data_IF_568821537129
#
_entry.id   IF_568821537129
#
_cell.length_a   1.000
_cell.length_b   1.000
_cell.length_c   1.000
_cell.angle_alpha   90.00
_cell.angle_beta   90.00
_cell.angle_gamma   90.00
#
_symmetry.space_group_name_H-M   'P 1'
#
loop_
_entity.id
_entity.type
_entity.pdbx_description
1 polymer ?
#
# COMPACT_ATOMS: atom_id res chain seq x y z
N UNK A 1 13.96 -29.19 -12.92
CA UNK A 1 14.56 -28.48 -12.93
C UNK A 1 13.55 -27.14 -12.65
N UNK A 2 13.88 -26.52 -11.21
CA UNK A 2 12.89 -25.77 -10.78
C UNK A 2 13.17 -23.92 -11.60
N UNK A 3 12.47 -24.03 -12.44
CA UNK A 3 12.93 -22.83 -13.17
C UNK A 3 12.81 -20.99 -12.83
N UNK A 4 13.97 -20.88 -12.57
CA UNK A 4 13.92 -19.62 -11.75
C UNK A 4 13.14 -18.31 -12.44
N UNK A 5 11.95 -18.08 -11.94
CA UNK A 5 11.35 -17.12 -11.85
C UNK A 5 11.63 -16.13 -12.46
N UNK A 6 11.37 -15.67 -13.78
CA UNK A 6 11.56 -14.40 -14.53
C UNK A 6 11.92 -13.21 -13.86
N UNK A 7 10.85 -13.24 -13.02
CA UNK A 7 10.92 -12.03 -11.83
C UNK A 7 11.87 -12.17 -10.43
N UNK A 8 12.78 -12.56 -10.43
CA UNK A 8 13.17 -12.54 -9.23
C UNK A 8 14.71 -11.65 -9.28
N UNK A 9 15.51 -11.20 -8.72
CA UNK A 9 16.19 -10.40 -8.84
C UNK A 9 17.69 -10.72 -9.32
N UNK A 10 17.47 -10.14 -10.56
CA UNK A 10 18.54 -10.24 -12.01
C UNK A 10 19.14 -8.65 -12.47
N UNK A 11 20.15 -8.66 -12.54
CA UNK A 11 20.91 -7.22 -13.17
C UNK A 11 19.83 -6.52 -14.31
N UNK A 12 18.76 -7.37 -14.79
CA UNK A 12 18.26 -7.02 -16.18
C UNK A 12 16.31 -6.51 -15.31
N UNK A 13 16.13 -6.91 -14.54
CA UNK A 13 14.97 -7.19 -13.69
C UNK A 13 15.10 -6.51 -12.66
N UNK A 14 14.28 -5.23 -12.51
CA UNK A 14 13.72 -4.96 -11.13
C UNK A 14 13.58 -5.55 -9.87
N UNK A 15 13.57 -5.91 -8.68
CA UNK A 15 13.26 -6.55 -7.64
C UNK A 15 11.63 -5.83 -7.04
N UNK A 16 11.08 -7.41 -7.21
CA UNK A 16 9.32 -6.83 -6.15
C UNK A 16 10.12 -6.97 -5.06
N UNK A 17 9.04 -6.43 -4.52
CA UNK A 17 8.90 -6.04 -3.08
C UNK A 17 8.70 -7.03 -2.29
N UNK A 18 9.43 -7.85 -0.98
CA UNK A 18 9.09 -8.88 -0.75
C UNK A 18 7.67 -8.68 0.29
N UNK A 19 6.83 -9.97 0.25
CA UNK A 19 5.61 -10.01 1.07
C UNK A 19 5.65 -8.93 2.29
N UNK A 20 6.74 -9.13 2.85
CA UNK A 20 6.87 -8.60 4.17
C UNK A 20 6.62 -6.76 4.13
N UNK A 21 8.00 -6.52 3.28
CA UNK A 21 7.63 -5.29 2.71
C UNK A 21 6.10 -4.89 1.95
N UNK A 22 5.54 -5.46 1.12
CA UNK A 22 4.32 -5.09 0.83
C UNK A 22 3.36 -4.75 1.73
N UNK A 23 3.46 -5.65 2.74
CA UNK A 23 2.19 -5.54 4.09
C UNK A 23 2.46 -4.76 4.87
N UNK A 24 3.90 -4.23 5.44
CA UNK A 24 4.31 -2.60 5.70
C UNK A 24 3.73 -1.71 5.30
N UNK A 25 3.88 -1.70 3.89
CA UNK A 25 3.26 -0.61 3.19
C UNK A 25 1.78 -0.40 3.36
N UNK A 26 1.39 -1.83 3.36
CA UNK A 26 -0.10 -1.30 3.36
C UNK A 26 -0.72 -1.12 5.00
N UNK A 27 0.02 -1.07 6.03
CA UNK A 27 -0.48 -0.80 7.16
C UNK A 27 0.04 0.46 7.35
N UNK A 28 1.24 0.94 6.96
CA UNK A 28 1.62 2.69 6.79
C UNK A 28 0.54 3.88 6.35
N UNK A 29 -0.14 3.10 4.62
CA UNK A 29 -1.13 3.52 4.12
C UNK A 29 -2.35 3.63 5.16
N UNK A 30 -2.58 2.65 5.88
CA UNK A 30 -4.35 2.68 6.88
C UNK A 30 -3.97 4.25 8.17
N UNK A 31 -2.50 3.64 8.67
CA UNK A 31 -2.14 4.49 9.62
C UNK A 31 -2.06 6.23 9.47
N UNK A 32 -1.90 6.10 7.81
CA UNK A 32 -1.96 8.07 7.40
C UNK A 32 -3.36 8.23 7.30
N UNK A 33 -4.20 7.10 6.78
CA UNK A 33 -5.85 7.80 6.56
C UNK A 33 -6.47 8.22 8.36
N UNK A 34 -6.29 7.40 8.81
CA UNK A 34 -6.27 7.71 9.91
C UNK A 34 -5.92 8.73 11.15
N UNK A 35 -4.62 9.27 10.55
CA UNK A 35 -4.12 10.62 10.99
C UNK A 35 -4.41 11.57 10.12
N UNK A 36 -5.40 11.51 8.96
CA UNK A 36 -5.79 12.27 8.20
C UNK A 36 -7.14 12.45 8.77
N UNK A 37 -7.60 11.31 9.81
CA UNK A 37 -9.41 11.92 10.05
C UNK A 37 -10.03 10.71 9.82
N UNK A 38 -9.55 9.74 8.70
CA UNK A 38 -10.31 9.21 8.66
C UNK A 38 -10.82 8.03 9.76
N UNK A 39 -12.37 7.47 10.04
CA UNK A 39 -12.35 6.47 10.46
C UNK A 39 -11.59 5.11 10.79
N UNK A 40 -11.35 4.42 11.78
CA UNK A 40 -10.53 3.19 11.76
C UNK A 40 -11.63 1.55 11.23
N UNK A 41 -12.58 1.95 11.64
CA UNK A 41 -14.01 1.06 10.67
C UNK A 41 -13.70 1.24 8.88
N UNK A 42 -13.96 2.46 9.08
CA UNK A 42 -13.78 2.88 7.49
C UNK A 42 -12.77 2.07 6.63
N UNK A 43 -11.49 2.82 7.41
CA UNK A 43 -10.06 1.95 6.74
C UNK A 43 -10.24 0.33 6.70
N UNK A 44 -10.75 -0.04 7.56
CA UNK A 44 -10.42 -1.33 7.36
C UNK A 44 -11.73 -2.34 6.59
N UNK A 45 -12.50 -1.51 6.37
CA UNK A 45 -13.59 -1.91 5.45
C UNK A 45 -12.94 -1.93 3.71
N UNK A 46 -11.73 -0.40 3.86
CA UNK A 46 -11.43 -0.52 2.21
C UNK A 46 -10.24 -1.13 1.66
N UNK A 47 -10.38 -1.91 0.57
CA UNK A 47 -9.56 -1.83 -0.23
C UNK A 47 -8.51 -1.22 -0.71
N UNK A 48 -7.64 -2.54 -1.08
CA UNK A 48 -5.81 -1.67 -1.37
C UNK A 48 -6.17 -0.44 -2.28
N UNK A 49 -6.86 -0.47 -3.33
CA UNK A 49 -6.83 0.55 -4.27
C UNK A 49 -7.62 1.61 -3.96
N UNK A 50 -8.65 2.04 -3.05
CA UNK A 50 -9.00 2.96 -2.24
C UNK A 50 -8.52 3.85 -1.55
N UNK A 51 -7.75 3.07 -0.62
CA UNK A 51 -6.75 3.12 0.15
C UNK A 51 -5.73 4.32 -0.21
N UNK A 52 -4.94 3.68 -1.45
CA UNK A 52 -4.21 4.71 -2.45
C UNK A 52 -4.68 5.60 -2.53
N UNK A 53 -5.85 5.85 -3.27
CA UNK A 53 -6.68 6.68 -4.26
C UNK A 53 -7.18 7.97 -2.59
N UNK A 54 -7.31 7.38 -1.74
CA UNK A 54 -7.50 8.59 -0.82
C UNK A 54 -6.46 9.24 -0.85
N UNK A 55 -5.05 8.62 -0.36
CA UNK A 55 -4.06 9.27 0.40
C UNK A 55 -4.00 9.89 -1.06
N UNK A 56 -3.91 9.64 -2.63
CA UNK A 56 -3.76 10.79 -3.47
C UNK A 56 -4.10 12.34 -3.27
N UNK A 57 -4.87 12.56 -2.86
CA UNK A 57 -5.26 14.14 -2.34
C UNK A 57 -5.48 14.58 -0.81
N UNK A 58 -4.50 14.05 -0.03
CA UNK A 58 -4.69 14.16 1.30
C UNK A 58 -5.16 15.43 1.87
N UNK A 59 -5.04 16.22 1.07
CA UNK A 59 -5.64 17.82 0.73
C UNK A 59 -7.42 18.32 1.39
N UNK A 60 -7.52 17.23 0.75
CA UNK A 60 -9.35 17.13 0.77
C UNK A 60 -9.87 15.99 1.70
N UNK A 61 -9.16 15.30 2.31
CA UNK A 61 -9.73 14.54 3.42
C UNK A 61 -9.93 15.60 4.39
N UNK A 62 -9.10 16.08 5.22
CA UNK A 62 -8.89 17.21 6.71
C UNK A 62 -9.40 18.37 6.18
N UNK A 63 -10.25 18.75 4.93
CA UNK A 63 -11.41 19.72 4.62
C UNK A 63 -12.98 19.46 5.08
N UNK A 64 -13.22 18.73 5.61
CA UNK A 64 -14.61 18.49 6.16
C UNK A 64 -14.45 18.98 8.21
#
# INVERSE_FOLDING_TARGET
MRTKRKFMKTHLTRPRKSGAARRRRQADHRKRLVALGVDQAAVDGMNQKEVRTMLKYPAKIGKS
#
